data_IF_404226853539
#
_entry.id   IF_404226853539
#
_cell.length_a   1.000
_cell.length_b   1.000
_cell.length_c   1.000
_cell.angle_alpha   90.00
_cell.angle_beta   90.00
_cell.angle_gamma   90.00
#
_symmetry.space_group_name_H-M   'P 1'
#
loop_
_entity.id
_entity.type
_entity.pdbx_description
1 polymer ?
#
# COMPACT_ATOMS: atom_id res chain seq x y z
N UNK A 1 -24.10 3.09 0.04
CA UNK A 1 -23.69 4.19 -0.50
C UNK A 1 -22.71 3.61 -1.75
N UNK A 2 -22.95 4.12 -3.22
CA UNK A 2 -22.47 3.82 -4.17
C UNK A 2 -21.81 5.37 -4.74
N UNK A 3 -20.14 5.50 -4.46
CA UNK A 3 -19.37 6.11 -4.31
C UNK A 3 -19.09 6.48 -5.70
N UNK A 4 -19.65 7.33 -6.72
CA UNK A 4 -19.88 7.67 -8.08
C UNK A 4 -17.98 7.89 -8.86
N UNK A 5 -17.35 6.96 -9.14
CA UNK A 5 -15.89 7.87 -9.47
C UNK A 5 -15.87 8.36 -10.99
N UNK A 6 -15.56 8.96 -10.80
CA UNK A 6 -15.47 9.58 -12.09
C UNK A 6 -14.41 9.01 -13.29
N UNK A 7 -15.36 9.18 -14.54
CA UNK A 7 -14.97 8.02 -15.71
C UNK A 7 -13.38 8.31 -15.71
N UNK A 8 -12.78 9.18 -16.15
CA UNK A 8 -11.55 10.01 -15.87
C UNK A 8 -10.58 8.99 -14.75
N UNK A 9 -11.04 8.93 -13.38
CA UNK A 9 -10.17 7.99 -12.46
C UNK A 9 -10.18 6.94 -12.56
N UNK A 10 -11.28 6.48 -13.41
CA UNK A 10 -11.65 4.82 -13.66
C UNK A 10 -10.53 4.18 -14.60
N UNK A 11 -10.79 5.21 -15.93
CA UNK A 11 -9.61 4.99 -16.75
C UNK A 11 -8.34 5.09 -16.56
N UNK A 12 -8.01 6.03 -15.67
CA UNK A 12 -6.42 5.92 -15.35
C UNK A 12 -6.30 4.85 -14.51
N UNK A 13 -7.68 4.38 -13.34
CA UNK A 13 -7.04 2.71 -12.82
C UNK A 13 -6.83 1.90 -13.70
N UNK A 14 -7.35 1.63 -15.00
CA UNK A 14 -7.31 0.08 -15.66
C UNK A 14 -6.13 0.42 -16.48
N UNK A 15 -5.40 1.82 -16.29
CA UNK A 15 -3.92 2.01 -17.25
C UNK A 15 -3.25 1.62 -16.46
N UNK A 16 -3.00 1.99 -14.93
CA UNK A 16 -2.08 1.38 -14.30
C UNK A 16 -2.37 -0.20 -13.64
N UNK A 17 -3.43 -0.54 -14.07
CA UNK A 17 -4.00 -1.93 -13.76
C UNK A 17 -2.99 -3.42 -15.21
N UNK A 18 -2.91 -2.09 -16.14
CA UNK A 18 -2.66 -2.99 -17.44
C UNK A 18 -1.11 -2.59 -17.15
N UNK A 19 -0.45 -1.90 -16.94
CA UNK A 19 1.06 -1.43 -16.40
C UNK A 19 1.49 -2.50 -15.43
N UNK A 20 0.80 -2.87 -14.07
CA UNK A 20 0.89 -3.81 -13.48
C UNK A 20 0.53 -5.46 -13.98
N UNK A 21 -0.11 -5.65 -15.42
CA UNK A 21 -0.05 -6.82 -15.87
C UNK A 21 1.10 -7.11 -16.06
N UNK A 22 1.33 -8.91 -15.58
CA UNK A 22 2.29 -9.81 -15.85
C UNK A 22 3.23 -9.78 -14.49
N UNK A 23 2.94 -8.57 -13.08
CA UNK A 23 3.86 -8.47 -12.46
C UNK A 23 3.32 -8.96 -11.35
N UNK A 24 3.96 -9.86 -10.76
CA UNK A 24 3.34 -10.93 -9.34
C UNK A 24 4.76 -10.69 -8.12
N UNK A 25 4.20 -10.05 -7.14
CA UNK A 25 4.82 -9.91 -5.91
C UNK A 25 5.60 -11.28 -5.50
N UNK A 26 6.71 -11.26 -5.15
CA UNK A 26 7.63 -12.13 -4.37
C UNK A 26 6.97 -13.08 -3.19
N UNK A 27 6.71 -15.04 -4.00
CA UNK A 27 5.68 -15.56 -3.19
C UNK A 27 6.83 -16.36 -1.75
N UNK A 28 8.21 -16.29 -2.40
CA UNK A 28 9.18 -16.95 -1.50
C UNK A 28 9.82 -15.96 -0.72
N UNK A 29 9.52 -15.19 -0.19
CA UNK A 29 10.36 -14.17 0.70
C UNK A 29 11.98 -15.13 1.08
N UNK A 30 12.93 -14.89 0.65
CA UNK A 30 14.18 -15.07 1.92
C UNK A 30 14.27 -14.07 2.66
N UNK A 31 13.70 -14.97 4.15
CA UNK A 31 13.62 -14.29 4.85
C UNK A 31 15.31 -14.32 5.84
N UNK A 32 16.36 -14.46 5.17
CA UNK A 32 18.08 -14.47 5.73
C UNK A 32 18.24 -13.58 4.61
N UNK A 33 17.96 -13.06 3.32
CA UNK A 33 18.51 -12.27 2.17
C UNK A 33 17.76 -11.06 2.57
N UNK A 34 17.87 -10.16 1.68
CA UNK A 34 17.32 -9.18 0.98
C UNK A 34 16.82 -9.25 -0.32
N UNK A 35 15.84 -9.05 -0.04
CA UNK A 35 15.41 -8.83 -2.06
C UNK A 35 14.42 -7.76 -1.95
N UNK A 36 14.68 -7.13 -2.84
CA UNK A 36 14.83 -6.02 -3.73
C UNK A 36 13.55 -6.24 -4.64
N UNK A 37 11.75 -6.21 -4.13
CA UNK A 37 10.96 -6.77 -5.24
C UNK A 37 10.48 -5.15 -5.99
N UNK A 38 11.63 -4.37 -6.03
CA UNK A 38 11.37 -3.17 -6.73
C UNK A 38 11.99 -3.42 -8.18
N UNK A 39 11.40 -3.59 -8.91
CA UNK A 39 11.46 -3.79 -10.30
C UNK A 39 11.68 -2.31 -11.11
N UNK A 40 12.60 -2.11 -11.84
CA UNK A 40 12.79 -0.98 -12.34
C UNK A 40 12.13 -1.02 -13.86
N UNK A 41 11.79 -1.98 -14.27
CA UNK A 41 11.00 -2.06 -15.24
C UNK A 41 9.08 -1.94 -15.16
N UNK A 42 9.04 -2.29 -13.85
CA UNK A 42 7.52 -1.90 -12.83
C UNK A 42 7.46 -0.37 -12.82
N UNK A 43 8.43 0.32 -12.24
CA UNK A 43 8.41 1.62 -12.26
C UNK A 43 7.84 2.34 -13.42
N UNK A 44 8.87 2.14 -14.23
CA UNK A 44 8.95 2.59 -15.49
C UNK A 44 7.86 2.04 -16.65
N UNK A 45 6.94 1.16 -16.59
CA UNK A 45 5.92 0.70 -16.94
C UNK A 45 4.69 2.18 -15.92
N UNK A 46 4.88 2.27 -15.00
CA UNK A 46 4.26 3.32 -13.95
C UNK A 46 3.98 4.79 -14.49
N UNK A 47 5.46 5.10 -14.47
CA UNK A 47 5.99 6.04 -15.00
C UNK A 47 4.90 6.35 -16.15
N UNK A 48 5.12 5.60 -17.35
CA UNK A 48 4.75 5.54 -18.67
C UNK A 48 3.24 5.83 -18.86
N UNK A 49 2.44 5.12 -17.58
CA UNK A 49 1.05 5.82 -17.22
C UNK A 49 0.58 6.72 -16.47
N UNK A 50 1.63 7.27 -16.19
CA UNK A 50 1.31 8.69 -15.41
C UNK A 50 1.60 8.65 -13.81
N UNK A 51 1.66 7.56 -13.53
CA UNK A 51 1.72 7.31 -11.88
C UNK A 51 2.93 8.51 -11.19
N UNK A 52 4.32 8.36 -11.84
CA UNK A 52 5.12 9.00 -11.13
C UNK A 52 4.98 10.31 -11.09
N UNK A 53 3.84 11.41 -11.68
CA UNK A 53 3.60 13.05 -11.68
C UNK A 53 2.93 13.14 -10.67
N UNK A 54 2.16 12.60 -9.89
CA UNK A 54 1.36 12.86 -8.88
C UNK A 54 2.08 13.78 -7.69
N UNK A 55 2.89 13.85 -7.31
CA UNK A 55 3.95 14.58 -6.51
C UNK A 55 3.74 16.39 -6.76
N UNK A 56 3.81 16.69 -8.04
CA UNK A 56 3.38 17.72 -8.49
C UNK A 56 2.37 18.44 -8.06
N UNK A 57 1.36 18.29 -8.09
CA UNK A 57 0.04 19.43 -7.77
C UNK A 57 -1.18 18.82 -6.98
N UNK A 58 -1.58 19.62 -5.74
CA UNK A 58 -2.37 19.73 -5.02
C UNK A 58 -4.12 18.77 -5.93
N UNK A 59 -4.65 19.04 -7.10
CA UNK A 59 -5.47 18.22 -7.79
C UNK A 59 -5.55 16.79 -8.20
N UNK A 60 -4.14 15.88 -7.94
CA UNK A 60 -3.54 14.91 -8.21
C UNK A 60 -4.16 14.04 -7.30
N UNK A 61 -4.93 13.89 -5.80
CA UNK A 61 -5.75 13.30 -4.45
C UNK A 61 -6.74 11.92 -5.21
N UNK A 62 -7.60 12.22 -6.37
CA UNK A 62 -8.11 11.35 -6.87
C UNK A 62 -7.20 10.32 -7.54
N UNK A 63 -6.37 10.61 -8.80
CA UNK A 63 -5.43 9.89 -8.94
C UNK A 63 -4.69 9.08 -8.11
N UNK A 64 -4.54 9.33 -6.81
CA UNK A 64 -3.74 8.88 -6.06
C UNK A 64 -4.19 7.46 -5.37
N UNK A 65 -5.68 7.94 -5.17
CA UNK A 65 -6.41 7.22 -4.76
C UNK A 65 -7.04 5.67 -5.80
N UNK A 66 -7.09 6.23 -7.33
CA UNK A 66 -7.58 5.34 -8.04
C UNK A 66 -6.49 4.45 -7.93
N UNK A 67 -4.47 4.74 -8.12
CA UNK A 67 -3.51 4.13 -8.28
C UNK A 67 -3.42 3.37 -6.94
N UNK A 68 -3.48 4.21 -5.84
CA UNK A 68 -3.46 3.57 -4.62
C UNK A 68 -3.61 1.83 -4.50
N UNK A 69 -5.27 1.77 -5.08
CA UNK A 69 -5.80 1.28 -5.28
C UNK A 69 -5.32 -0.52 -6.18
N UNK A 70 -4.81 -0.27 -7.35
CA UNK A 70 -4.31 -1.16 -8.43
C UNK A 70 -3.11 -1.24 -7.54
N UNK A 71 -2.45 -0.88 -7.23
CA UNK A 71 -1.11 -1.19 -6.14
C UNK A 71 -1.03 -1.75 -5.42
N UNK A 72 -2.41 -1.32 -4.15
CA UNK A 72 -2.35 -2.26 -3.39
C UNK A 72 -3.03 -3.77 -3.68
N UNK A 73 -3.91 -3.75 -4.80
CA UNK A 73 -4.73 -5.18 -5.56
C UNK A 73 -3.56 -6.25 -6.18
N UNK A 74 -2.54 -5.56 -6.22
CA UNK A 74 -1.33 -5.99 -7.22
C UNK A 74 -0.46 -6.27 -6.09
N UNK A 75 -0.29 -5.57 -4.46
CA UNK A 75 0.53 -6.07 -3.65
C UNK A 75 1.68 -5.60 -4.33
N UNK A 76 1.93 -4.36 -5.02
CA UNK A 76 3.24 -4.04 -5.28
C UNK A 76 4.04 -2.80 -4.41
N UNK A 77 5.35 -3.28 -5.14
CA UNK A 77 6.17 -2.37 -3.43
C UNK A 77 5.44 -1.30 -3.24
N UNK A 78 5.16 -0.63 -1.77
CA UNK A 78 4.61 0.80 -1.33
C UNK A 78 5.63 2.19 -1.39
N UNK A 79 6.55 1.27 -1.59
CA UNK A 79 7.88 2.73 -2.38
C UNK A 79 7.58 3.39 -3.70
N UNK A 80 6.81 2.46 -4.42
CA UNK A 80 6.41 3.49 -5.44
C UNK A 80 5.30 4.21 -5.18
N UNK A 81 4.34 4.07 -3.81
CA UNK A 81 3.20 4.69 -3.12
C UNK A 81 4.33 6.43 -2.88
N UNK A 82 5.14 6.08 -2.24
CA UNK A 82 6.11 7.22 -1.88
C UNK A 82 6.78 8.07 -2.96
N UNK A 83 7.59 7.18 -3.59
CA UNK A 83 7.84 8.17 -5.12
C UNK A 83 7.42 8.98 -5.69
N UNK A 84 5.31 8.33 -6.28
CA UNK A 84 4.98 9.29 -6.27
C UNK A 84 4.62 10.35 -5.70
N UNK A 85 4.28 10.41 -4.47
CA UNK A 85 3.17 11.29 -3.79
C UNK A 85 4.07 12.14 -3.23
N UNK A 86 5.41 11.55 -2.55
CA UNK A 86 6.39 12.49 -1.60
C UNK A 86 7.56 12.81 -2.71
N UNK A 87 8.11 12.34 -4.15
CA UNK A 87 8.96 12.40 -4.53
C UNK A 87 10.10 11.44 -4.65
N UNK A 88 10.27 11.01 -3.60
CA UNK A 88 11.35 9.88 -2.85
C UNK A 88 10.43 8.97 -1.88
N UNK A 89 11.46 7.90 -1.73
CA UNK A 89 11.37 6.94 -1.01
C UNK A 89 10.96 7.54 0.32
N UNK A 90 10.41 6.99 1.54
CA UNK A 90 10.10 7.85 2.65
C UNK A 90 11.16 6.81 3.70
N UNK A 91 11.57 7.79 4.49
CA UNK A 91 13.22 7.52 5.55
C UNK A 91 12.33 8.04 6.85
N UNK A 92 13.23 7.26 7.65
CA UNK A 92 12.13 6.73 9.21
C UNK A 92 13.15 6.06 9.60
N UNK A 93 13.30 7.21 10.79
CA UNK A 93 15.06 7.04 12.16
C UNK A 93 15.71 6.01 11.32
N UNK A 94 16.33 6.18 10.45
CA UNK A 94 17.51 6.00 10.03
C UNK A 94 17.36 4.99 8.70
N UNK A 95 16.22 4.29 8.43
CA UNK A 95 15.88 3.59 7.81
C UNK A 95 14.84 3.85 6.26
N UNK A 96 15.20 3.47 5.12
CA UNK A 96 14.67 3.70 3.88
C UNK A 96 13.46 2.39 3.04
N UNK A 97 12.65 2.40 2.46
CA UNK A 97 12.26 1.20 1.69
C UNK A 97 12.89 1.54 0.34
N UNK A 98 12.77 0.03 -0.43
CA UNK A 98 13.72 0.37 -1.05
C UNK A 98 14.84 0.99 -2.17
N UNK A 99 15.49 2.14 -1.09
CA UNK A 99 16.19 3.28 -1.58
C UNK A 99 17.69 2.96 -2.02
N UNK A 100 17.96 1.47 -2.51
CA UNK A 100 19.64 1.24 -3.01
C UNK A 100 19.90 1.89 -3.71
N UNK A 101 19.20 2.43 -4.93
CA UNK A 101 19.53 3.28 -6.26
C UNK A 101 18.85 4.70 -6.03
N UNK A 102 18.27 5.05 -4.89
CA UNK A 102 17.43 6.38 -4.85
C UNK A 102 18.74 7.52 -4.76
N UNK A 103 18.21 8.81 -5.61
CA UNK A 103 18.98 9.92 -5.76
C UNK A 103 18.61 10.54 -4.66
N UNK A 104 17.36 10.33 -3.66
CA UNK A 104 16.63 11.59 -2.50
C UNK A 104 16.22 10.75 -1.51
N UNK A 105 16.26 10.91 -1.10
CA UNK A 105 14.74 10.40 0.19
C UNK A 105 14.12 11.49 1.15
N UNK A 106 13.04 10.98 1.31
CA UNK A 106 11.93 11.77 1.79
C UNK A 106 11.78 11.73 3.17
N UNK A 107 12.39 13.12 3.60
CA UNK A 107 12.29 12.97 5.31
C UNK A 107 11.23 13.88 5.75
N UNK A 108 10.12 12.82 6.98
CA UNK A 108 9.45 13.44 7.60
C UNK A 108 9.97 14.62 8.46
N UNK A 109 9.44 15.91 8.79
CA UNK A 109 9.63 16.99 9.60
C UNK A 109 8.67 17.60 10.67
N UNK A 110 8.68 17.41 12.02
CA UNK A 110 7.69 18.19 12.95
C UNK A 110 6.99 18.80 12.96
N UNK A 111 5.76 19.15 12.81
CA UNK A 111 4.46 19.67 12.43
C UNK A 111 4.06 19.54 10.89
N UNK A 112 4.19 18.41 10.79
CA UNK A 112 4.08 18.09 8.85
C UNK A 112 4.87 18.50 8.12
N UNK A 113 6.13 18.74 7.94
CA UNK A 113 7.01 19.15 7.29
C UNK A 113 7.64 17.96 6.39
N UNK A 114 8.03 18.12 5.47
CA UNK A 114 8.95 17.20 4.57
C UNK A 114 10.28 18.07 3.39
N UNK A 115 11.42 17.20 4.16
CA UNK A 115 12.65 17.66 3.85
C UNK A 115 13.13 16.49 2.67
N UNK A 116 13.39 16.93 1.95
CA UNK A 116 14.28 15.99 0.28
C UNK A 116 15.64 15.79 0.79
N UNK A 117 16.62 15.01 0.66
CA UNK A 117 18.04 14.98 1.26
C UNK A 117 18.71 13.73 0.82
N UNK A 118 19.90 13.52 -0.03
CA UNK A 118 20.65 12.78 -0.57
C UNK A 118 20.86 11.98 0.41
N UNK A 119 21.10 10.02 0.27
CA UNK A 119 21.16 9.16 0.99
C UNK A 119 23.04 9.27 1.23
N UNK A 120 23.16 8.92 2.37
CA UNK A 120 25.22 8.92 2.55
C UNK A 120 25.30 7.57 2.86
N UNK A 121 27.00 7.40 2.36
CA UNK A 121 27.69 6.13 2.66
C UNK A 121 26.99 4.87 2.05
N UNK A 122 26.87 3.45 2.75
CA UNK A 122 26.86 2.43 2.09
C UNK A 122 25.35 2.13 3.00
N UNK A 123 24.00 1.94 1.90
CA UNK A 123 23.10 1.26 2.55
C UNK A 123 23.38 -0.44 2.87
N UNK A 124 22.51 -0.29 3.59
CA UNK A 124 22.83 -1.78 4.64
C UNK A 124 21.51 -2.50 4.50
N UNK A 125 21.69 -3.52 3.95
CA UNK A 125 20.08 -4.18 3.67
C UNK A 125 19.58 -4.52 4.56
N UNK A 126 18.59 -4.73 5.09
CA UNK A 126 17.75 -5.60 6.11
C UNK A 126 16.39 -6.03 6.09
N UNK A 127 15.98 -7.56 6.20
CA UNK A 127 15.04 -8.13 5.24
C UNK A 127 13.60 -7.33 6.55
N UNK A 128 12.61 -7.61 5.45
CA UNK A 128 11.26 -7.27 6.02
C UNK A 128 10.35 -8.21 6.15
N UNK A 129 9.48 -8.29 6.90
CA UNK A 129 8.29 -9.70 6.89
C UNK A 129 7.87 -9.88 5.70
N UNK A 130 7.70 -8.47 4.62
CA UNK A 130 7.61 -9.11 3.19
C UNK A 130 7.85 -9.21 2.36
N UNK A 131 9.16 -9.39 2.73
CA UNK A 131 10.37 -9.44 1.80
C UNK A 131 10.67 -8.40 1.00
N UNK A 132 9.86 -6.98 1.11
CA UNK A 132 10.41 -6.45 0.42
C UNK A 132 11.59 -5.11 1.04
N UNK A 133 12.14 -5.55 1.67
CA UNK A 133 13.40 -5.41 2.53
C UNK A 133 13.13 -3.45 2.26
N UNK A 134 14.02 -3.54 3.64
CA UNK A 134 14.96 -1.90 3.85
C UNK A 134 15.93 -2.25 3.88
N UNK A 135 16.43 -0.63 3.97
CA UNK A 135 18.16 -0.66 4.29
C UNK A 135 18.16 0.78 5.13
N UNK A 136 18.78 0.15 6.23
CA UNK A 136 19.61 1.20 6.90
C UNK A 136 20.66 2.35 6.09
N UNK A 137 20.52 3.63 6.10
CA UNK A 137 21.43 4.90 5.34
C UNK A 137 21.18 5.71 6.45
N UNK A 138 21.94 6.98 6.09
CA UNK A 138 22.36 7.77 6.34
C UNK A 138 22.12 9.25 5.36
N UNK A 139 21.58 10.86 5.78
CA UNK A 139 20.84 11.65 4.97
C UNK A 139 22.09 12.20 5.31
N UNK A 140 22.60 12.91 4.15
CA UNK A 140 23.82 14.00 4.34
C UNK A 140 23.14 15.06 5.01
N UNK A 141 22.21 15.93 4.10
CA UNK A 141 21.80 17.02 4.17
C UNK A 141 20.67 17.32 3.83
N UNK A 142 19.30 17.49 4.48
CA UNK A 142 17.57 18.00 3.68
C UNK A 142 17.71 19.57 3.41
N UNK A 143 16.70 19.35 2.23
CA UNK A 143 16.04 20.38 2.02
C UNK A 143 14.93 20.69 2.43
N UNK A 144 14.66 21.68 3.36
CA UNK A 144 12.80 21.51 3.88
C UNK A 144 11.86 22.20 2.69
N UNK A 145 10.73 21.44 2.16
CA UNK A 145 9.89 21.81 1.11
C UNK A 145 9.07 22.97 2.15
N UNK A 146 8.56 23.88 0.88
CA UNK A 146 7.90 24.93 1.69
C UNK A 146 6.16 23.97 2.34
N UNK A 147 5.81 25.02 3.11
CA UNK A 147 4.85 24.09 3.62
C UNK A 147 3.49 23.81 3.13
N UNK A 148 3.12 24.55 1.79
CA UNK A 148 2.32 24.03 1.42
C UNK A 148 2.72 22.98 -0.01
N UNK A 149 3.69 23.23 -0.17
CA UNK A 149 4.13 21.83 -1.52
C UNK A 149 4.51 21.00 -0.21
N UNK A 150 4.57 20.65 1.20
CA UNK A 150 4.83 19.71 2.04
C UNK A 150 3.65 19.06 2.44
N UNK A 151 2.36 20.03 2.75
CA UNK A 151 0.91 19.57 2.67
C UNK A 151 0.53 18.90 2.02
N UNK A 152 0.69 19.29 0.53
CA UNK A 152 -0.02 18.51 -0.76
C UNK A 152 0.59 17.23 -0.91
N UNK A 153 1.82 17.01 -0.76
CA UNK A 153 2.90 15.74 -0.95
C UNK A 153 2.08 14.92 0.47
N UNK A 154 2.11 15.14 1.79
CA UNK A 154 0.85 14.40 3.08
C UNK A 154 -0.17 13.87 2.34
N UNK A 155 -0.97 15.46 1.32
CA UNK A 155 -2.41 14.71 1.68
C UNK A 155 -2.53 13.51 0.55
N UNK A 156 -1.39 13.74 -0.36
CA UNK A 156 -1.27 12.62 -1.66
C UNK A 156 -0.98 11.34 -0.93
N UNK A 157 -0.12 11.52 -0.39
CA UNK A 157 0.62 10.17 0.54
C UNK A 157 -0.49 9.36 1.18
N UNK A 158 -0.61 10.32 2.38
CA UNK A 158 -2.37 9.87 2.74
C UNK A 158 -3.41 9.07 2.53
N UNK A 159 -3.28 9.97 1.31
CA UNK A 159 -5.01 9.29 0.25
C UNK A 159 -4.35 7.65 -0.84
N UNK A 160 -3.22 8.11 -1.15
CA UNK A 160 -2.87 7.05 -1.49
C UNK A 160 -2.42 5.53 -1.17
N UNK A 161 -1.70 5.81 0.21
CA UNK A 161 -2.01 4.94 1.10
C UNK A 161 -3.24 3.88 1.67
N UNK A 162 -4.09 4.96 2.20
CA UNK A 162 -5.43 4.62 2.09
C UNK A 162 -5.64 3.75 1.42
N UNK A 163 -5.47 3.80 0.36
CA UNK A 163 -6.12 3.13 -1.08
C UNK A 163 -5.67 1.80 -1.48
N UNK A 164 -4.22 2.13 -0.91
CA UNK A 164 -2.97 1.25 -1.09
C UNK A 164 -3.64 -0.15 0.34
N UNK A 165 -4.18 0.13 1.58
CA UNK A 165 -4.79 -1.09 2.23
C UNK A 165 -6.01 -1.47 1.87
N UNK A 166 -7.26 -0.62 1.09
CA UNK A 166 -8.41 -1.14 0.91
C UNK A 166 -7.88 -2.10 -0.51
N UNK A 167 -6.99 -2.00 -1.96
CA UNK A 167 -6.39 -2.69 -2.56
C UNK A 167 -6.18 -3.50 -2.56
N UNK A 168 -5.34 -4.01 -1.11
CA UNK A 168 -4.72 -5.18 -0.86
C UNK A 168 -5.95 -6.15 0.14
N UNK A 169 -6.89 -5.17 0.43
CA UNK A 169 -8.16 -5.66 1.33
C UNK A 169 -8.76 -6.43 0.68
N UNK A 170 -9.11 -5.64 -0.53
CA UNK A 170 -10.02 -6.02 -1.73
C UNK A 170 -9.87 -7.34 -2.45
N UNK A 171 -8.43 -7.18 -2.64
CA UNK A 171 -7.79 -8.47 -3.20
C UNK A 171 -7.82 -9.83 -2.38
N UNK A 172 -7.59 -9.71 -0.86
CA UNK A 172 -7.98 -11.05 -0.29
C UNK A 172 -8.64 -11.23 -0.09
N UNK A 173 -9.88 -10.22 0.10
CA UNK A 173 -11.48 -10.74 0.37
C UNK A 173 -11.60 -11.34 -1.07
N UNK A 174 -11.50 -11.13 -2.58
CA UNK A 174 -12.02 -11.51 -3.51
C UNK A 174 -11.34 -12.82 -3.68
N UNK A 175 -10.30 -13.58 -2.96
CA UNK A 175 -9.36 -14.29 -3.32
C UNK A 175 -10.19 -15.75 -2.44
N UNK A 176 -10.62 -14.99 -0.80
CA UNK A 176 -11.29 -15.71 -0.01
C UNK A 176 -13.08 -16.37 -0.49
N UNK A 177 -13.84 -15.12 -1.18
CA UNK A 177 -14.81 -15.19 -2.01
C UNK A 177 -14.94 -16.50 -2.77
N UNK A 178 -13.71 -16.32 -4.14
CA UNK A 178 -13.59 -17.37 -4.43
C UNK A 178 -13.28 -18.67 -4.08
N UNK A 179 -12.52 -19.19 -3.39
CA UNK A 179 -12.38 -19.90 -2.25
C UNK A 179 -13.53 -20.79 -1.92
N UNK A 180 -14.24 -19.85 -1.09
CA UNK A 180 -15.28 -20.21 0.00
C UNK A 180 -16.57 -20.83 -1.54
N UNK A 181 -16.78 -19.98 -2.69
CA UNK A 181 -17.71 -20.62 -3.75
C UNK A 181 -17.00 -21.99 -4.06
N UNK A 182 -15.88 -22.53 -4.27
CA UNK A 182 -15.76 -23.43 -5.20
C UNK A 182 -15.25 -24.85 -4.20
N UNK A 183 -15.05 -24.41 -2.99
CA UNK A 183 -14.55 -25.62 -1.80
C UNK A 183 -16.19 -26.25 -1.09
N UNK A 184 -15.65 -27.13 -0.93
CA UNK A 184 -16.78 -28.19 -0.47
C UNK A 184 -16.58 -28.65 0.59
N UNK A 185 -17.06 -28.59 1.61
CA UNK A 185 -16.95 -29.69 3.13
C UNK A 185 -18.12 -29.51 3.83
N UNK A 186 -18.68 -30.57 4.68
CA UNK A 186 -19.74 -31.02 5.38
C UNK A 186 -20.68 -31.17 4.18
N UNK A 187 -20.58 -31.48 3.29
CA UNK A 187 -21.95 -31.78 1.41
C UNK A 187 -22.47 -30.30 0.92
N UNK A 188 -21.76 -29.42 1.43
CA UNK A 188 -22.09 -28.29 0.78
C UNK A 188 -20.60 -27.07 0.55
N UNK A 189 -20.77 -26.11 -0.51
CA UNK A 189 -20.04 -25.16 -0.73
C UNK A 189 -19.29 -24.16 0.48
N UNK A 190 -18.66 -23.73 1.11
CA UNK A 190 -17.72 -23.20 2.25
C UNK A 190 -18.78 -21.95 2.11
N UNK A 191 -19.21 -21.35 1.42
CA UNK A 191 -20.25 -20.17 1.30
C UNK A 191 -21.45 -20.64 1.90
N UNK A 192 -21.73 -21.41 1.78
CA UNK A 192 -22.95 -21.84 2.69
C UNK A 192 -23.34 -22.07 4.10
N UNK A 193 -21.81 -22.10 4.51
CA UNK A 193 -22.00 -22.36 6.12
C UNK A 193 -22.15 -20.52 6.84
N UNK A 194 -23.05 -20.65 7.66
CA UNK A 194 -23.11 -19.06 8.52
C UNK A 194 -22.31 -18.23 9.27
N UNK A 195 -20.69 -19.45 9.41
CA UNK A 195 -19.54 -18.38 9.80
C UNK A 195 -19.02 -18.21 9.01
N UNK A 196 -19.00 -18.40 7.91
CA UNK A 196 -18.03 -18.71 6.93
C UNK A 196 -18.98 -17.36 5.93
N UNK A 197 -19.96 -16.69 6.15
CA UNK A 197 -20.50 -15.50 5.46
C UNK A 197 -20.39 -14.46 6.25
N UNK A 198 -20.86 -14.56 7.75
CA UNK A 198 -20.44 -13.81 8.83
C UNK A 198 -18.94 -12.63 8.61
N UNK A 199 -18.00 -13.83 8.37
CA UNK A 199 -16.53 -13.68 8.71
C UNK A 199 -16.26 -12.70 7.12
N UNK A 200 -16.55 -13.62 5.90
CA UNK A 200 -16.55 -12.51 4.86
C UNK A 200 -17.30 -11.34 4.41
N UNK A 201 -18.62 -11.41 5.06
CA UNK A 201 -19.49 -10.10 5.40
C UNK A 201 -18.38 -8.54 5.77
N UNK A 202 -18.49 -9.48 7.29
CA UNK A 202 -17.47 -8.31 8.20
C UNK A 202 -16.36 -7.97 7.36
N UNK A 203 -15.25 -8.86 7.04
CA UNK A 203 -14.65 -8.47 6.13
C UNK A 203 -14.83 -7.31 4.19
N UNK A 204 -15.87 -7.47 4.24
CA UNK A 204 -16.76 -6.89 2.44
C UNK A 204 -16.92 -5.30 3.24
N UNK A 205 -17.03 -4.90 4.00
CA UNK A 205 -17.54 -3.84 5.06
C UNK A 205 -16.26 -3.42 5.48
N UNK A 206 -15.44 -3.81 6.45
CA UNK A 206 -14.76 -3.08 6.66
C UNK A 206 -13.22 -2.66 5.28
N UNK A 207 -13.48 -3.79 4.28
CA UNK A 207 -12.68 -3.11 2.83
C UNK A 207 -13.53 -1.63 2.16
N UNK A 208 -14.68 -1.82 2.15
CA UNK A 208 -15.58 -0.72 1.82
C UNK A 208 -15.18 -0.02 2.51
N UNK A 209 -15.30 0.38 4.11
CA UNK A 209 -15.30 1.41 4.55
C UNK A 209 -13.86 2.19 4.63
N UNK A 210 -12.46 1.20 4.49
CA UNK A 210 -11.40 1.59 4.45
C UNK A 210 -11.35 2.52 2.50
N UNK A 211 -11.97 1.63 1.92
CA UNK A 211 -12.58 2.50 0.24
C UNK A 211 -12.84 3.98 0.16
N UNK A 212 -13.91 4.25 1.44
CA UNK A 212 -14.59 5.11 1.73
C UNK A 212 -13.82 6.13 2.25
N UNK A 213 -12.85 5.69 3.30
CA UNK A 213 -11.71 6.92 3.66
C UNK A 213 -10.69 7.42 2.96
N UNK A 214 -10.55 6.22 1.70
CA UNK A 214 -9.30 6.38 1.08
C UNK A 214 -10.22 8.10 -0.34
N UNK A 215 -11.45 7.65 -0.63
CA UNK A 215 -11.65 8.97 -1.30
C UNK A 215 -12.38 10.28 -0.80
N UNK A 216 -12.54 9.50 0.74
CA UNK A 216 -13.09 10.80 1.49
C UNK A 216 -11.62 12.06 1.59
N UNK A 217 -10.51 11.09 2.17
CA UNK A 217 -9.06 12.02 1.76
C UNK A 217 -9.13 12.69 1.03
N UNK A 218 -9.21 12.34 -0.44
CA UNK A 218 -9.23 13.49 -1.49
C UNK A 218 -10.12 14.03 -1.91
N UNK A 219 -11.41 13.98 -1.20
CA UNK A 219 -12.19 15.44 -1.33
C UNK A 219 -12.26 16.35 -0.33
N UNK A 220 -11.82 16.05 0.98
CA UNK A 220 -11.86 16.47 2.24
C UNK A 220 -10.56 17.63 2.15
N UNK A 221 -10.69 18.93 2.30
CA UNK A 221 -9.98 19.94 2.51
C UNK A 221 -8.60 19.11 3.83
N UNK A 222 -9.29 18.76 4.90
CA UNK A 222 -8.24 18.19 5.93
C UNK A 222 -7.55 16.86 5.77
N UNK A 223 -7.90 16.11 4.40
CA UNK A 223 -6.84 15.16 3.84
C UNK A 223 -7.57 14.12 5.11
N UNK A 224 -6.87 12.96 5.35
CA UNK A 224 -6.87 11.56 5.79
C UNK A 224 -6.12 11.87 7.39
N UNK A 225 -7.03 11.60 8.51
CA UNK A 225 -6.04 11.71 10.14
C UNK A 225 -5.30 10.63 10.20
N UNK A 226 -4.27 11.11 11.04
CA UNK A 226 -3.60 9.96 11.49
C UNK A 226 -4.27 8.66 12.28
N UNK A 227 -5.09 8.97 12.92
CA UNK A 227 -6.46 7.59 13.01
C UNK A 227 -6.88 6.81 12.36
N UNK A 228 -6.88 7.29 11.34
CA UNK A 228 -7.90 6.61 10.35
C UNK A 228 -6.96 6.10 9.32
N UNK A 229 -5.42 6.51 9.34
CA UNK A 229 -4.52 5.45 8.68
C UNK A 229 -4.34 4.54 9.27
N UNK A 230 -4.06 4.30 10.74
CA UNK A 230 -3.91 3.27 11.52
C UNK A 230 -5.21 2.40 11.86
N UNK A 231 -6.53 3.30 12.02
CA UNK A 231 -7.52 1.99 11.86
C UNK A 231 -7.05 1.10 10.47
N UNK A 232 -7.32 2.16 9.10
CA UNK A 232 -7.16 1.39 8.14
C UNK A 232 -6.24 0.04 7.84
N UNK A 233 -5.14 0.44 8.25
CA UNK A 233 -3.94 -0.79 8.19
C UNK A 233 -4.52 -1.76 8.90
N UNK A 234 -4.90 -1.52 10.08
CA UNK A 234 -5.46 -2.47 11.32
C UNK A 234 -6.98 -3.16 10.42
N UNK A 235 -7.54 -2.90 9.92
CA UNK A 235 -8.62 -3.30 9.68
C UNK A 235 -8.41 -4.16 8.07
N UNK A 236 -7.33 -3.73 7.06
CA UNK A 236 -6.56 -4.25 6.25
C UNK A 236 -5.97 -5.81 6.43
N UNK A 237 -5.46 -5.81 7.86
CA UNK A 237 -4.83 -6.77 8.72
C UNK A 237 -5.82 -7.99 9.02
N UNK A 238 -6.95 -7.08 9.43
CA UNK A 238 -7.77 -8.27 9.64
C UNK A 238 -8.48 -9.27 8.44
N UNK A 239 -8.69 -8.05 7.47
CA UNK A 239 -9.48 -8.92 6.52
C UNK A 239 -8.08 -9.91 5.73
N UNK A 240 -7.60 -9.32 5.74
CA UNK A 240 -6.05 -10.63 5.34
C UNK A 240 -6.26 -11.96 5.95
N UNK A 241 -6.15 -11.81 7.15
CA UNK A 241 -6.05 -12.82 8.32
C UNK A 241 -7.67 -13.70 8.15
N UNK A 242 -8.52 -12.88 8.04
CA UNK A 242 -9.89 -13.70 7.51
C UNK A 242 -9.87 -14.47 5.97
N UNK A 243 -9.28 -13.86 5.07
CA UNK A 243 -9.40 -14.78 4.45
C UNK A 243 -8.09 -16.09 4.20
N UNK A 244 -6.98 -16.05 5.26
CA UNK A 244 -6.14 -17.11 5.53
C UNK A 244 -7.09 -17.78 6.32
N UNK A 245 -8.02 -17.35 7.46
CA UNK A 245 -8.92 -18.17 7.88
C UNK A 245 -9.83 -19.01 7.18
N UNK A 246 -10.53 -18.38 6.34
CA UNK A 246 -11.63 -19.10 5.19
C UNK A 246 -10.55 -20.10 4.73
N UNK A 247 -9.61 -19.87 4.13
CA UNK A 247 -8.57 -21.20 3.31
C UNK A 247 -8.30 -22.11 4.14
N UNK A 248 -8.15 -21.71 5.43
CA UNK A 248 -7.75 -22.82 6.30
C UNK A 248 -6.38 -23.24 5.76
N UNK A 249 -5.74 -24.69 5.81
CA UNK A 249 -4.48 -24.84 5.84
C UNK A 249 -3.84 -24.45 4.79
N UNK A 250 -4.66 -24.72 3.67
CA UNK A 250 -4.30 -23.49 2.02
C UNK A 250 -3.70 -22.68 2.49
N UNK A 251 -4.46 -21.43 3.21
CA UNK A 251 -4.12 -20.19 3.03
C UNK A 251 -2.70 -19.55 3.57
N UNK A 252 -2.06 -20.79 4.48
CA UNK A 252 -0.36 -20.69 4.61
C UNK A 252 0.32 -21.51 3.53
N UNK A 253 -0.22 -22.37 2.77
CA UNK A 253 0.76 -22.52 2.03
C UNK A 253 1.57 -22.03 0.66
N UNK A 254 2.98 -21.64 0.36
CA UNK A 254 3.06 -20.65 -0.40
C UNK A 254 2.70 -20.79 -1.67
N UNK A 255 1.86 -21.96 -2.74
CA UNK A 255 1.03 -21.98 -3.19
C UNK A 255 -0.16 -20.95 -3.75
N UNK A 256 -0.81 -20.90 -2.48
CA UNK A 256 -2.04 -20.01 -2.49
C UNK A 256 -1.49 -18.57 -2.95
N UNK A 257 -0.39 -17.66 -2.32
CA UNK A 257 -0.20 -16.61 -2.74
C UNK A 257 -0.93 -15.58 -1.51
N UNK A 258 -2.00 -16.05 -1.27
CA UNK A 258 -2.90 -14.92 0.01
C UNK A 258 -1.63 -14.74 1.32
N UNK A 259 -0.83 -15.44 1.79
CA UNK A 259 0.53 -15.06 2.49
C UNK A 259 0.99 -13.57 2.25
N UNK A 260 1.11 -13.35 0.69
CA UNK A 260 1.91 -12.11 0.64
C UNK A 260 1.13 -11.35 1.05
N UNK A 261 -0.14 -10.61 0.88
CA UNK A 261 -1.12 -10.23 0.89
C UNK A 261 -1.40 -9.79 2.72
N UNK A 262 -1.13 -11.17 3.33
CA UNK A 262 -1.44 -10.48 4.77
C UNK A 262 0.18 -10.12 5.65
N UNK A 263 1.45 -10.43 4.57
CA UNK A 263 2.31 -10.22 5.18
C UNK A 263 2.64 -8.74 4.52
N UNK A 264 2.14 -8.28 3.74
CA UNK A 264 2.37 -6.83 2.74
C UNK A 264 1.44 -6.02 4.22
N UNK A 265 0.35 -6.62 4.04
CA UNK A 265 -0.64 -5.97 5.57
C UNK A 265 0.14 -5.39 6.56
N UNK A 266 0.66 -6.44 6.81
CA UNK A 266 1.11 -5.95 8.49
C UNK A 266 2.79 -4.75 8.41
N UNK A 267 3.60 -5.25 7.16
CA UNK A 267 5.07 -4.30 6.82
C UNK A 267 4.15 -3.14 6.73
N UNK A 268 3.23 -2.94 5.68
CA UNK A 268 2.95 -1.54 5.19
C UNK A 268 2.08 -0.70 6.55
N UNK A 269 1.30 -1.84 7.47
CA UNK A 269 0.69 -1.11 8.67
C UNK A 269 1.96 -0.71 9.81
N UNK A 270 2.71 -0.94 9.72
CA UNK A 270 4.00 -0.81 10.85
C UNK A 270 4.51 0.44 10.22
N UNK A 271 4.88 0.27 8.93
CA UNK A 271 5.73 1.65 7.73
C UNK A 271 4.90 2.55 8.41
N UNK A 272 3.44 2.76 8.10
CA UNK A 272 2.28 3.59 8.19
C UNK A 272 2.49 4.16 9.62
N UNK A 273 2.59 3.50 10.57
CA UNK A 273 2.48 3.64 12.31
C UNK A 273 3.42 5.01 12.19
N UNK A 274 4.84 3.74 11.95
CA UNK A 274 5.98 4.80 12.42
C UNK A 274 6.11 6.21 11.88
N UNK A 275 5.32 6.12 10.12
CA UNK A 275 5.62 7.47 9.58
C UNK A 275 4.60 8.35 10.17
N UNK A 276 3.68 8.09 10.45
CA UNK A 276 2.28 9.00 11.45
C UNK A 276 3.20 9.49 12.88
N UNK A 277 3.56 8.70 13.63
CA UNK A 277 4.74 9.26 14.96
C UNK A 277 5.80 9.64 14.42
N UNK A 278 6.73 10.11 12.97
CA UNK A 278 7.80 11.04 12.94
C UNK A 278 7.21 12.25 12.51
N UNK A 279 5.79 12.13 12.28
CA UNK A 279 5.15 13.45 11.79
C UNK A 279 4.64 14.50 13.14
N UNK A 280 4.73 13.41 14.04
CA UNK A 280 4.58 14.69 15.61
C UNK A 280 5.19 14.96 16.44
#
# INVERSE_FOLDING_TARGET
MTFDVPAELSLFGESLRAALGGWESPREPDLGAWQDDRDDALAARLADAGWSELWAGAELLGPAVAGGLELGRAAAPISLVDDATLGAPLWIDGRARHARTALSLALPEHGGGLALGPPAGEARPEPTLDGSGTVTVEVLAAGSLEEVAATACWRAWNAATLAYFAGLAARALDLAVAHARTREQFGAPLAALPAVQSRLADAALATDAITLLAWAAAVNERGAQDAELRWAGTACCEVAASALQVHGALGFALESGLHVYHRRARSVQAWTIAACDALR
#
